data_IF_180379233601
#
_entry.id   IF_180379233601
#
_cell.length_a   1.000
_cell.length_b   1.000
_cell.length_c   1.000
_cell.angle_alpha   90.00
_cell.angle_beta   90.00
_cell.angle_gamma   90.00
#
_symmetry.space_group_name_H-M   'P 1'
#
loop_
_entity.id
_entity.type
_entity.pdbx_description
1 polymer ?
#
# COMPACT_ATOMS: atom_id res chain seq x y z
N UNK A 1 22.74 -18.47 4.50
CA UNK A 1 22.22 -17.55 3.52
C UNK A 1 20.64 -17.75 3.92
N UNK A 2 19.76 -16.21 4.41
CA UNK A 2 18.11 -16.74 4.75
C UNK A 2 17.65 -16.68 3.93
N UNK A 3 16.52 -17.39 3.57
CA UNK A 3 15.41 -17.80 2.76
C UNK A 3 14.37 -16.90 2.93
N UNK A 4 13.80 -15.80 2.01
CA UNK A 4 12.63 -15.17 1.63
C UNK A 4 11.96 -15.31 0.99
N UNK A 5 10.32 -16.01 1.14
CA UNK A 5 9.34 -15.99 0.14
C UNK A 5 8.49 -14.38 0.29
N UNK A 6 8.23 -13.74 -0.89
CA UNK A 6 7.36 -12.82 -0.78
C UNK A 6 6.50 -13.66 -1.33
N UNK A 7 5.02 -13.31 -0.99
CA UNK A 7 3.58 -13.84 -1.12
C UNK A 7 2.88 -12.50 -2.40
N UNK A 8 3.20 -12.18 -3.55
CA UNK A 8 2.80 -11.33 -4.55
C UNK A 8 3.74 -11.40 -5.03
N UNK A 9 3.73 -10.03 -5.90
CA UNK A 9 4.20 -9.30 -7.05
C UNK A 9 4.33 -8.49 -7.86
N UNK A 10 4.37 -8.11 -8.76
CA UNK A 10 4.05 -6.45 -9.08
C UNK A 10 5.46 -5.50 -8.96
N UNK A 11 5.14 -4.77 -8.85
CA UNK A 11 6.22 -3.29 -9.03
C UNK A 11 6.59 -3.05 -7.49
N UNK A 12 5.91 -3.31 -6.60
CA UNK A 12 6.05 -3.96 -4.93
C UNK A 12 6.91 -5.19 -4.81
N UNK A 13 6.97 -5.90 -5.05
CA UNK A 13 7.53 -7.19 -5.26
C UNK A 13 8.69 -7.68 -5.69
N UNK A 14 9.16 -6.78 -7.17
CA UNK A 14 10.20 -6.63 -7.69
C UNK A 14 11.16 -5.31 -6.67
N UNK A 15 10.45 -4.30 -6.00
CA UNK A 15 11.09 -3.83 -5.43
C UNK A 15 11.84 -4.30 -3.71
N UNK A 16 10.54 -5.07 -3.57
CA UNK A 16 11.13 -5.83 -2.06
C UNK A 16 12.58 -6.74 -2.43
N UNK A 17 12.30 -7.21 -3.50
CA UNK A 17 13.31 -8.53 -4.07
C UNK A 17 14.90 -7.26 -4.73
N UNK A 18 14.49 -6.29 -5.33
CA UNK A 18 15.69 -5.65 -5.45
C UNK A 18 16.70 -5.59 -3.95
N UNK A 19 15.90 -4.97 -3.23
CA UNK A 19 16.63 -4.49 -1.92
C UNK A 19 16.98 -5.73 -1.21
N UNK A 20 15.94 -7.08 -1.02
CA UNK A 20 17.00 -8.06 -0.41
C UNK A 20 18.00 -8.91 -1.06
N UNK A 21 18.00 -8.53 -2.26
CA UNK A 21 19.07 -9.53 -2.76
C UNK A 21 20.43 -8.14 -3.04
N UNK A 22 20.00 -7.22 -2.93
CA UNK A 22 21.05 -6.23 -2.68
C UNK A 22 22.19 -6.41 -1.53
N UNK A 23 21.23 -6.92 -0.61
CA UNK A 23 22.00 -7.50 1.25
C UNK A 23 22.52 -8.84 1.12
N UNK A 24 21.81 -9.54 -0.16
CA UNK A 24 22.69 -11.03 -0.01
C UNK A 24 21.49 -12.29 0.65
N UNK A 25 20.34 -11.88 0.97
CA UNK A 25 19.42 -12.86 0.87
C UNK A 25 18.78 -13.53 -0.03
N UNK A 26 18.86 -14.78 -0.19
CA UNK A 26 18.03 -15.95 -0.94
C UNK A 26 16.52 -15.39 -1.38
N UNK A 27 15.79 -15.37 -2.39
CA UNK A 27 14.83 -14.25 -2.46
C UNK A 27 13.82 -15.54 -3.75
N UNK A 28 12.87 -15.86 -2.99
CA UNK A 28 11.52 -16.85 -3.44
C UNK A 28 10.27 -15.89 -3.75
N UNK A 29 9.78 -15.90 -4.77
CA UNK A 29 8.59 -15.40 -4.77
C UNK A 29 7.61 -16.25 -5.20
N UNK A 30 6.41 -16.52 -4.73
CA UNK A 30 5.02 -16.95 -5.40
C UNK A 30 3.99 -15.75 -6.13
N UNK A 31 3.54 -15.55 -7.22
CA UNK A 31 2.79 -14.87 -7.97
C UNK A 31 2.11 -15.42 -9.14
N UNK A 32 1.27 -14.83 -9.81
CA UNK A 32 1.15 -14.83 -11.22
C UNK A 32 1.51 -13.93 -11.60
N UNK A 33 1.74 -13.04 -11.34
CA UNK A 33 2.49 -11.58 -12.15
C UNK A 33 4.12 -11.94 -12.73
N UNK A 34 3.68 -11.98 -13.73
CA UNK A 34 5.16 -12.40 -15.06
C UNK A 34 6.44 -11.61 -14.73
N UNK A 35 6.23 -10.44 -14.77
CA UNK A 35 7.67 -9.60 -14.37
C UNK A 35 8.50 -9.59 -13.21
N UNK A 36 8.18 -9.96 -11.96
CA UNK A 36 8.87 -10.71 -10.94
C UNK A 36 9.19 -12.14 -11.27
N UNK A 37 8.43 -12.95 -11.99
CA UNK A 37 8.94 -14.13 -12.43
C UNK A 37 10.01 -14.31 -13.31
N UNK A 38 10.77 -12.99 -13.86
CA UNK A 38 11.98 -13.26 -14.65
C UNK A 38 12.83 -11.84 -14.27
N UNK A 39 13.08 -11.71 -13.60
CA UNK A 39 13.70 -10.95 -12.55
C UNK A 39 14.97 -11.61 -12.17
N UNK A 40 16.07 -11.25 -12.32
CA UNK A 40 17.27 -12.14 -11.74
C UNK A 40 17.57 -11.32 -10.34
N UNK A 41 16.29 -10.58 -9.93
CA UNK A 41 16.57 -10.47 -8.30
C UNK A 41 15.93 -11.58 -7.91
N UNK A 42 15.74 -12.43 -7.98
CA UNK A 42 14.47 -13.61 -7.78
C UNK A 42 15.07 -14.44 -7.95
N UNK A 43 15.17 -15.71 -6.99
CA UNK A 43 16.84 -17.11 -6.75
C UNK A 43 15.65 -18.12 -7.55
N UNK A 44 14.48 -17.75 -7.05
CA UNK A 44 13.32 -19.29 -7.28
C UNK A 44 11.91 -18.26 -7.19
N UNK A 45 11.30 -19.13 -8.51
CA UNK A 45 10.09 -18.37 -8.64
C UNK A 45 8.65 -19.52 -8.71
N UNK A 46 7.38 -19.35 -8.13
CA UNK A 46 6.85 -20.13 -8.48
C UNK A 46 5.26 -18.98 -8.76
N UNK A 47 4.74 -19.93 -9.96
CA UNK A 47 3.67 -18.98 -10.81
C UNK A 47 2.77 -19.56 -10.46
N UNK A 48 1.92 -19.15 -9.42
CA UNK A 48 0.84 -19.50 -8.77
C UNK A 48 0.69 -18.15 -7.99
N UNK A 49 -1.27 -18.56 -7.89
CA UNK A 49 -2.61 -17.32 -6.83
C UNK A 49 -1.65 -17.22 -5.78
N UNK A 50 -1.61 -16.19 -5.43
CA UNK A 50 -1.26 -15.62 -3.98
C UNK A 50 -2.73 -16.55 -2.75
N UNK A 51 -3.30 -16.30 -3.40
CA UNK A 51 -4.53 -17.10 -2.58
C UNK A 51 -4.55 -18.32 -2.51
N UNK A 52 -3.57 -19.35 -3.36
CA UNK A 52 -3.48 -20.44 -3.01
C UNK A 52 -2.21 -21.07 -1.91
N UNK A 53 -3.42 -20.70 -1.04
CA UNK A 53 -2.23 -20.87 0.38
C UNK A 53 -2.10 -22.64 0.88
N UNK A 54 -2.69 -23.51 0.30
CA UNK A 54 -2.25 -24.65 0.35
C UNK A 54 -0.82 -25.01 -0.68
N UNK A 55 -0.79 -24.75 -1.44
CA UNK A 55 0.43 -24.80 -2.20
C UNK A 55 2.07 -23.72 -1.41
N UNK A 56 1.38 -22.63 -1.09
CA UNK A 56 2.52 -22.11 -0.26
C UNK A 56 3.26 -22.63 0.90
N UNK A 57 1.69 -23.41 1.59
CA UNK A 57 2.10 -24.58 3.00
C UNK A 57 3.29 -25.64 2.52
N UNK A 58 3.05 -26.17 1.31
CA UNK A 58 3.36 -27.45 0.38
C UNK A 58 4.68 -26.55 0.48
N UNK A 59 5.40 -25.29 -0.61
CA UNK A 59 6.60 -24.34 -0.68
C UNK A 59 7.00 -24.81 0.98
N UNK A 60 6.32 -24.39 2.10
CA UNK A 60 7.38 -24.68 3.08
C UNK A 60 7.90 -26.00 3.66
N UNK A 61 7.03 -26.76 3.47
CA UNK A 61 7.59 -28.74 3.83
C UNK A 61 8.83 -28.81 2.87
N UNK A 62 8.57 -28.07 1.22
CA UNK A 62 9.70 -28.89 0.73
C UNK A 62 11.18 -27.88 0.40
N UNK A 63 10.38 -26.65 0.60
CA UNK A 63 11.70 -26.14 0.79
C UNK A 63 11.70 -24.96 1.23
N UNK A 64 12.37 -25.09 2.54
CA UNK A 64 11.91 -24.48 4.14
C UNK A 64 12.85 -22.74 3.78
N UNK A 65 12.01 -22.06 4.13
CA UNK A 65 11.68 -20.45 4.04
C UNK A 65 11.82 -20.07 5.11
N UNK A 66 13.18 -19.06 5.44
CA UNK A 66 13.39 -18.29 7.01
C UNK A 66 12.20 -17.16 7.28
N UNK A 67 11.81 -16.33 6.06
CA UNK A 67 10.80 -15.36 6.45
C UNK A 67 10.03 -15.69 5.93
N UNK A 68 8.32 -15.20 6.25
CA UNK A 68 7.45 -14.99 4.88
C UNK A 68 6.89 -13.46 4.53
N UNK A 69 7.29 -12.71 3.77
CA UNK A 69 6.74 -11.07 3.21
C UNK A 69 5.64 -10.90 2.35
N UNK A 70 4.10 -10.52 3.03
CA UNK A 70 2.91 -9.94 2.18
C UNK A 70 2.94 -9.32 1.30
N UNK A 71 2.58 -9.38 -0.08
CA UNK A 71 2.85 -8.31 -1.02
C UNK A 71 0.98 -7.26 -1.16
N UNK A 72 -0.04 -8.16 -0.79
CA UNK A 72 -1.02 -8.22 -0.71
C UNK A 72 -2.07 -8.46 0.67
N UNK A 73 -3.06 -7.98 0.58
CA UNK A 73 -3.78 -7.53 1.90
C UNK A 73 -4.08 -9.00 2.22
N UNK A 74 -5.14 -9.83 1.45
CA UNK A 74 -5.14 -11.17 1.77
C UNK A 74 -3.95 -12.23 2.00
N UNK A 75 -3.01 -12.06 1.80
CA UNK A 75 -1.59 -12.71 1.56
C UNK A 75 -1.18 -12.44 3.44
N UNK A 76 -1.54 -10.87 3.61
CA UNK A 76 -1.32 -10.55 5.12
C UNK A 76 -2.41 -11.02 6.05
N UNK A 77 -3.13 -11.18 5.62
CA UNK A 77 -4.73 -11.74 6.71
C UNK A 77 -4.11 -12.91 6.99
N UNK A 78 -3.65 -13.78 5.73
CA UNK A 78 -3.95 -15.37 6.28
C UNK A 78 -2.32 -15.54 6.66
N UNK A 79 -1.66 -14.95 6.80
CA UNK A 79 -0.12 -15.15 7.88
C UNK A 79 -0.27 -14.73 8.68
N UNK A 80 -1.11 -13.65 8.97
CA UNK A 80 -1.37 -13.10 10.36
C UNK A 80 -2.19 -14.13 11.22
N UNK A 81 -3.39 -14.58 10.71
CA UNK A 81 -3.99 -15.39 11.57
C UNK A 81 -3.23 -16.82 11.75
N UNK A 82 -2.39 -17.26 11.30
CA UNK A 82 -1.41 -18.56 10.74
C UNK A 82 -0.36 -18.59 11.11
N UNK A 83 0.34 -17.31 11.74
CA UNK A 83 1.88 -16.87 11.74
C UNK A 83 2.18 -18.25 13.00
N UNK A 84 1.69 -18.32 14.02
CA UNK A 84 2.08 -18.97 15.01
C UNK A 84 2.24 -20.73 14.19
N UNK A 85 1.23 -21.13 13.95
CA UNK A 85 1.17 -22.41 13.12
C UNK A 85 2.05 -22.51 12.31
N UNK A 86 2.09 -21.73 11.50
CA UNK A 86 3.52 -21.90 10.54
C UNK A 86 4.73 -22.01 10.94
N UNK A 87 5.23 -20.91 12.13
CA UNK A 87 6.21 -21.08 12.77
C UNK A 87 6.89 -22.22 13.26
N UNK A 88 5.46 -22.68 14.27
CA UNK A 88 5.62 -24.07 14.87
C UNK A 88 5.94 -25.37 13.53
N UNK A 89 5.47 -25.25 12.72
CA UNK A 89 5.15 -26.49 11.75
C UNK A 89 6.36 -26.57 10.96
N UNK A 90 6.58 -25.37 10.70
CA UNK A 90 7.35 -24.97 9.14
C UNK A 90 9.11 -24.15 9.74
N UNK A 91 9.03 -23.53 11.05
CA UNK A 91 9.80 -22.80 11.92
C UNK A 91 10.11 -21.11 10.58
N UNK A 92 9.32 -20.92 10.08
CA UNK A 92 8.88 -19.80 9.05
C UNK A 92 8.77 -18.79 9.67
N UNK A 93 8.78 -17.52 9.97
CA UNK A 93 8.68 -16.31 10.45
C UNK A 93 7.46 -15.68 9.46
N UNK A 94 6.62 -15.24 9.89
CA UNK A 94 5.63 -14.40 9.07
C UNK A 94 5.65 -13.06 9.36
N UNK A 95 6.74 -11.96 9.04
CA UNK A 95 6.22 -10.59 8.63
C UNK A 95 5.05 -9.61 8.84
N UNK A 96 4.54 -9.79 9.35
CA UNK A 96 2.99 -9.16 9.88
C UNK A 96 2.47 -8.88 11.38
N UNK A 97 1.51 -8.47 11.67
CA UNK A 97 1.11 -7.68 12.85
C UNK A 97 0.40 -9.13 13.12
N UNK A 98 0.31 -8.72 14.81
CA UNK A 98 -0.95 -9.85 15.45
C UNK A 98 -2.09 -10.02 14.80
N UNK A 99 -3.08 -11.01 14.90
CA UNK A 99 -4.38 -10.62 13.79
C UNK A 99 -4.93 -9.96 14.64
N UNK A 100 -4.81 -9.80 16.16
CA UNK A 100 -6.18 -8.99 16.72
C UNK A 100 -5.84 -7.14 16.32
N UNK A 101 -4.18 -6.72 15.98
CA UNK A 101 -4.14 -5.67 15.25
C UNK A 101 -4.55 -5.53 14.20
N UNK A 102 -4.05 -6.99 13.26
CA UNK A 102 -4.56 -6.77 12.11
C UNK A 102 -6.20 -6.58 11.43
N UNK A 103 -6.95 -7.31 12.54
CA UNK A 103 -8.48 -7.50 12.25
C UNK A 103 -9.37 -5.81 11.91
N UNK A 104 -8.24 -5.19 12.76
CA UNK A 104 -9.00 -3.82 13.13
C UNK A 104 -8.78 -3.23 12.07
N UNK A 105 -8.02 -3.18 10.08
CA UNK A 105 -7.58 -2.36 9.46
C UNK A 105 -8.04 -3.04 8.13
N UNK A 106 -8.51 -4.47 8.47
CA UNK A 106 -9.20 -4.83 7.11
C UNK A 106 -10.18 -4.44 6.67
N UNK A 107 -11.08 -4.31 7.58
CA UNK A 107 -12.18 -3.67 7.13
C UNK A 107 -12.44 -2.12 7.79
N UNK A 108 -12.78 -1.29 6.48
CA UNK A 108 -12.96 0.24 6.53
C UNK A 108 -13.86 0.79 7.60
N UNK A 109 -15.32 -0.34 7.65
CA UNK A 109 -16.35 0.99 9.00
C UNK A 109 -15.49 0.44 10.06
N UNK A 110 -14.70 -0.83 10.45
CA UNK A 110 -14.20 -1.12 11.95
C UNK A 110 -12.70 -0.30 12.49
N UNK A 111 -11.77 0.01 11.19
CA UNK A 111 -10.77 1.03 11.02
C UNK A 111 -11.62 2.35 11.73
N UNK A 112 -12.62 2.66 10.65
CA UNK A 112 -12.67 4.42 10.76
C UNK A 112 -13.35 4.53 12.64
N UNK A 113 -13.87 3.55 12.64
CA UNK A 113 -14.77 3.24 14.18
C UNK A 113 -14.27 3.61 14.95
N UNK A 114 -12.99 2.62 14.97
CA UNK A 114 -11.61 2.80 15.71
C UNK A 114 -11.04 3.89 16.26
N UNK A 115 -10.69 4.32 14.64
CA UNK A 115 -10.22 5.99 14.70
C UNK A 115 -10.49 6.92 15.56
N UNK A 116 -12.21 6.84 15.39
CA UNK A 116 -13.03 7.91 15.72
C UNK A 116 -13.30 7.64 17.26
N UNK A 117 -13.68 6.71 17.79
CA UNK A 117 -13.27 6.33 19.61
C UNK A 117 -12.30 6.29 20.10
N UNK A 118 -10.34 6.95 18.95
CA UNK A 118 -9.44 6.76 19.94
C UNK A 118 -8.78 7.96 19.72
N UNK A 119 -9.48 8.90 19.19
CA UNK A 119 -9.35 10.37 18.74
C UNK A 119 -8.22 11.00 17.84
N UNK A 120 -8.35 9.70 16.50
CA UNK A 120 -6.99 9.66 15.50
C UNK A 120 -7.99 10.31 14.35
N UNK A 121 -7.50 11.41 13.99
CA UNK A 121 -7.88 12.12 12.71
C UNK A 121 -8.23 11.23 11.26
N UNK A 122 -9.40 11.22 11.63
CA UNK A 122 -10.19 10.61 10.12
C UNK A 122 -11.52 11.00 9.61
N UNK A 123 -11.62 10.86 8.18
CA UNK A 123 -12.94 11.41 7.96
C UNK A 123 -14.19 10.59 9.01
N UNK A 124 -15.27 11.13 9.19
CA UNK A 124 -16.40 11.30 9.53
C UNK A 124 -17.14 10.05 8.76
N UNK A 125 -17.42 8.62 9.32
CA UNK A 125 -17.98 7.55 8.34
C UNK A 125 -18.88 6.95 9.38
N UNK A 126 -19.71 6.28 8.73
CA UNK A 126 -20.87 5.51 9.47
C UNK A 126 -21.15 4.12 8.66
N UNK A 127 -21.50 3.26 9.30
CA UNK A 127 -21.95 1.87 8.48
C UNK A 127 -23.12 2.48 7.40
N UNK A 128 -23.40 2.09 6.17
CA UNK A 128 -24.73 2.37 5.68
C UNK A 128 -25.01 1.34 5.48
N UNK A 129 -26.79 1.13 5.68
CA UNK A 129 -27.76 0.21 5.37
C UNK A 129 -29.14 1.25 4.47
N UNK A 130 -29.79 0.09 3.78
CA UNK A 130 -30.87 1.12 3.50
C UNK A 130 -31.90 2.15 4.49
N UNK A 131 -31.80 1.06 5.98
CA UNK A 131 -32.35 1.38 7.02
C UNK A 131 -32.39 2.31 7.43
N UNK A 132 -30.77 2.92 7.39
CA UNK A 132 -30.27 4.28 8.12
C UNK A 132 -30.04 5.50 7.11
N UNK A 133 -29.83 5.44 5.93
CA UNK A 133 -29.69 6.55 5.46
C UNK A 133 -29.93 8.12 5.85
N UNK A 134 -30.94 7.82 6.38
CA UNK A 134 -31.51 9.20 7.88
C UNK A 134 -30.45 9.79 8.42
N UNK A 135 -29.89 8.78 9.46
CA UNK A 135 -28.91 8.67 10.67
C UNK A 135 -27.61 9.17 9.87
N UNK A 136 -27.56 8.71 8.73
CA UNK A 136 -26.11 8.56 8.23
C UNK A 136 -25.78 9.68 7.72
N UNK A 137 -26.82 10.58 6.88
CA UNK A 137 -26.58 11.73 6.10
C UNK A 137 -27.04 12.76 7.30
N UNK A 138 -27.43 12.44 8.50
CA UNK A 138 -27.17 13.61 9.73
C UNK A 138 -25.86 13.60 10.33
N UNK A 139 -25.44 12.36 9.92
CA UNK A 139 -23.87 12.63 11.01
C UNK A 139 -22.66 12.76 9.80
N UNK A 140 -22.69 12.59 8.82
CA UNK A 140 -21.94 12.56 7.74
C UNK A 140 -21.90 13.71 6.51
N UNK A 141 -23.37 13.99 6.32
CA UNK A 141 -23.40 15.60 5.84
C UNK A 141 -23.24 14.92 4.09
N UNK A 142 -22.88 16.07 3.19
CA UNK A 142 -22.73 16.01 1.78
C UNK A 142 -21.46 17.44 1.87
N UNK A 143 -20.65 17.17 0.89
CA UNK A 143 -20.63 15.78 -0.34
C UNK A 143 -20.26 14.66 0.53
N UNK A 144 -19.97 13.16 -0.09
CA UNK A 144 -20.34 12.33 0.50
C UNK A 144 -19.67 11.04 -0.19
N UNK A 145 -19.20 10.00 0.55
CA UNK A 145 -18.48 8.53 -0.18
C UNK A 145 -18.93 7.94 0.15
N UNK A 146 -19.79 6.71 -0.64
CA UNK A 146 -20.39 5.21 -0.87
C UNK A 146 -19.04 4.25 -0.58
N UNK A 147 -18.39 3.87 0.34
CA UNK A 147 -17.25 2.92 0.27
C UNK A 147 -17.69 1.88 0.82
N UNK A 148 -17.72 0.37 -0.58
CA UNK A 148 -17.35 -0.81 0.29
C UNK A 148 -16.49 -1.14 1.43
N UNK A 149 -16.25 -1.68 2.73
CA UNK A 149 -16.09 -1.93 3.47
C UNK A 149 -15.00 -2.73 3.31
N UNK A 150 -14.86 -3.72 2.53
CA UNK A 150 -13.58 -4.52 1.40
C UNK A 150 -13.42 -4.61 0.17
N UNK A 151 -12.72 -3.41 -0.38
CA UNK A 151 -12.22 -3.28 -1.54
C UNK A 151 -11.12 -2.66 -1.73
N UNK A 152 -10.21 -3.45 -2.97
CA UNK A 152 -9.12 -2.43 -2.99
C UNK A 152 -8.81 -1.56 -4.36
N UNK A 153 -7.93 -0.36 -4.69
CA UNK A 153 -8.21 -0.18 -5.69
C UNK A 153 -9.16 1.22 -6.43
N UNK A 154 -9.89 1.61 -5.01
CA UNK A 154 -10.89 2.19 -5.28
C UNK A 154 -12.39 2.08 -6.05
N UNK A 155 -12.26 0.32 -6.17
CA UNK A 155 -13.53 0.24 -6.80
C UNK A 155 -14.64 -0.46 -5.61
N UNK A 156 -15.92 0.66 -6.62
CA UNK A 156 -17.20 0.48 -5.72
C UNK A 156 -16.97 1.60 -5.06
N UNK A 157 -15.99 2.52 -4.90
CA UNK A 157 -16.52 4.42 -4.27
C UNK A 157 -17.31 5.03 -5.22
N UNK A 158 -18.18 5.55 -4.63
CA UNK A 158 -19.38 6.15 -5.07
C UNK A 158 -19.48 7.75 -4.38
N UNK A 159 -18.82 8.87 -4.85
CA UNK A 159 -19.02 10.20 -4.48
C UNK A 159 -20.73 10.41 -4.62
N UNK A 160 -21.58 11.13 -3.89
CA UNK A 160 -22.87 11.47 -3.70
C UNK A 160 -23.10 12.93 -3.02
N UNK A 161 -23.40 13.09 -3.65
CA UNK A 161 -23.92 15.11 -3.41
C UNK A 161 -24.99 15.67 -2.67
N UNK A 162 -26.23 15.15 -2.70
CA UNK A 162 -27.68 14.34 -2.13
C UNK A 162 -28.07 13.49 -2.07
N UNK A 163 -28.96 13.24 -1.36
CA UNK A 163 -29.95 12.29 -0.89
C UNK A 163 -30.53 11.52 -2.23
N UNK A 164 -30.96 11.78 -3.57
CA UNK A 164 -31.36 11.54 -4.63
C UNK A 164 -30.22 10.36 -4.89
N UNK A 165 -28.81 11.23 -4.88
CA UNK A 165 -27.45 10.81 -5.50
C UNK A 165 -27.27 9.20 -4.43
N UNK A 166 -27.63 9.79 -3.58
CA UNK A 166 -27.23 8.28 -2.67
C UNK A 166 -28.17 7.35 -2.50
N UNK A 167 -29.66 7.68 -2.52
CA UNK A 167 -30.64 6.73 -3.14
C UNK A 167 -30.41 5.62 -4.19
N UNK A 168 -29.93 6.26 -5.33
CA UNK A 168 -29.89 5.93 -6.65
C UNK A 168 -28.69 4.82 -6.72
N UNK A 169 -27.90 4.89 -5.50
CA UNK A 169 -26.14 4.73 -5.96
C UNK A 169 -26.44 2.88 -4.70
N UNK A 170 -26.83 3.37 -3.83
CA UNK A 170 -26.55 2.71 -2.44
C UNK A 170 -27.19 0.69 -2.49
N UNK A 171 -28.14 0.37 -3.25
CA UNK A 171 -28.47 -0.86 -3.87
C UNK A 171 -27.81 -0.88 -4.66
N UNK A 172 -27.06 -0.70 -5.79
CA UNK A 172 -26.52 -1.09 -6.48
C UNK A 172 -24.85 -1.92 -5.70
N UNK A 173 -24.30 -0.63 -5.26
CA UNK A 173 -23.17 -0.88 -4.13
C UNK A 173 -23.31 -2.40 -2.99
N UNK A 174 -24.08 -2.10 -2.39
CA UNK A 174 -24.90 -3.15 -1.69
C UNK A 174 -25.02 -4.80 -2.09
N UNK A 175 -25.45 -5.03 -3.35
CA UNK A 175 -25.67 -5.79 -4.00
C UNK A 175 -24.21 -6.61 -4.64
N UNK A 176 -23.68 -5.31 -5.04
CA UNK A 176 -21.93 -5.93 -5.90
C UNK A 176 -20.94 -6.46 -4.82
N UNK A 177 -21.23 -5.51 -3.93
CA UNK A 177 -19.81 -5.38 -2.90
C UNK A 177 -20.24 -5.67 -1.44
N UNK A 178 -21.28 -5.97 -0.73
CA UNK A 178 -22.06 -6.57 0.45
C UNK A 178 -21.92 -5.02 1.09
N UNK A 179 -21.57 -5.43 2.48
CA UNK A 179 -21.66 -4.20 3.82
C UNK A 179 -20.47 -2.76 3.05
N UNK A 180 -21.11 -1.77 3.26
CA UNK A 180 -20.76 -0.14 3.26
C UNK A 180 -20.63 0.72 4.12
N UNK A 181 -19.74 1.96 4.14
CA UNK A 181 -19.60 2.88 4.88
C UNK A 181 -20.10 4.60 4.19
N UNK A 182 -20.94 5.30 4.71
CA UNK A 182 -20.71 6.51 4.02
C UNK A 182 -20.16 7.13 4.78
N UNK A 183 -18.62 7.73 4.16
CA UNK A 183 -17.39 8.54 5.02
C UNK A 183 -17.43 10.07 4.22
N UNK A 184 -17.67 11.01 4.82
CA UNK A 184 -17.26 12.25 4.68
C UNK A 184 -16.27 12.27 3.31
N UNK A 185 -16.67 12.84 2.82
CA UNK A 185 -15.23 13.39 1.20
C UNK A 185 -14.85 14.52 1.64
N UNK A 186 -13.50 14.17 1.77
CA UNK A 186 -12.21 15.28 2.09
C UNK A 186 -11.99 15.84 1.11
N UNK A 187 -12.17 17.28 0.64
CA UNK A 187 -11.98 18.12 -0.27
C UNK A 187 -10.12 18.07 -0.17
N UNK A 188 -9.76 17.86 -1.13
CA UNK A 188 -8.12 17.58 -0.69
C UNK A 188 -7.29 18.34 -1.63
N UNK A 189 -5.95 18.54 -1.70
CA UNK A 189 -5.10 18.86 -1.86
C UNK A 189 -4.59 18.73 -3.29
N UNK A 190 -5.65 17.84 -4.24
CA UNK A 190 -4.48 17.14 -5.32
C UNK A 190 -3.69 15.81 -5.26
N UNK A 191 -3.36 16.35 -4.45
CA UNK A 191 -2.19 15.27 -3.52
C UNK A 191 -2.36 14.18 -2.39
N UNK A 192 -2.00 13.54 -2.48
CA UNK A 192 -2.33 12.39 -1.07
C UNK A 192 -0.53 12.02 -0.33
N UNK A 193 -1.07 11.57 0.86
CA UNK A 193 0.33 11.09 1.25
C UNK A 193 0.00 9.04 1.81
N UNK A 194 1.53 8.93 0.98
CA UNK A 194 1.88 7.50 1.98
C UNK A 194 2.78 7.01 2.95
N UNK A 195 2.40 7.28 3.81
CA UNK A 195 3.32 7.18 5.02
C UNK A 195 3.89 6.03 5.50
N UNK A 196 4.76 5.19 5.34
CA UNK A 196 5.61 4.31 5.69
C UNK A 196 6.11 4.19 7.08
N UNK A 197 5.63 3.17 7.88
CA UNK A 197 6.52 3.65 9.43
C UNK A 197 6.66 1.69 9.67
N UNK A 198 7.87 1.77 10.35
CA UNK A 198 8.07 0.18 11.11
C UNK A 198 8.35 0.56 12.57
N UNK A 199 7.17 -0.06 13.24
CA UNK A 199 7.56 -0.13 14.59
C UNK A 199 7.95 -1.50 14.79
N UNK A 200 8.89 -1.46 15.73
CA UNK A 200 9.72 -2.43 16.80
C UNK A 200 8.26 -3.27 17.68
N UNK A 201 8.91 -4.78 17.92
CA UNK A 201 8.57 -4.98 19.28
C UNK A 201 8.43 -4.33 20.36
N UNK A 202 9.50 -3.32 20.68
CA UNK A 202 9.47 -2.63 21.77
C UNK A 202 8.39 -1.23 21.53
N UNK A 203 7.94 -1.59 20.74
CA UNK A 203 6.80 0.26 20.48
C UNK A 203 7.83 1.28 19.70
N UNK A 204 8.96 1.07 19.39
CA UNK A 204 9.69 2.48 18.93
C UNK A 204 9.35 2.19 17.49
N UNK A 205 9.35 3.59 17.09
CA UNK A 205 9.63 3.96 15.51
C UNK A 205 10.77 3.95 14.96
N UNK A 206 11.40 2.61 14.58
CA UNK A 206 12.80 2.67 13.84
C UNK A 206 12.99 3.24 12.66
N UNK A 207 12.08 3.49 12.14
CA UNK A 207 12.17 4.08 10.51
C UNK A 207 10.71 4.55 10.13
N UNK A 208 10.73 5.78 9.29
CA UNK A 208 9.82 6.16 8.86
C UNK A 208 9.92 7.03 7.42
N UNK A 209 9.23 7.30 6.41
CA UNK A 209 9.30 7.96 5.16
C UNK A 209 7.75 8.57 4.65
N UNK A 210 7.64 9.58 4.62
CA UNK A 210 6.41 10.18 4.21
C UNK A 210 6.64 10.67 2.48
N UNK A 211 5.97 9.49 1.48
CA UNK A 211 5.78 9.97 0.20
C UNK A 211 4.83 11.05 -0.15
N UNK A 212 4.88 11.91 -0.56
CA UNK A 212 3.42 12.95 -1.71
C UNK A 212 3.35 12.52 -2.74
N UNK A 213 2.38 11.82 -3.54
CA UNK A 213 1.87 11.45 -4.25
C UNK A 213 1.01 12.93 -5.66
N UNK A 214 1.57 13.00 -6.25
CA UNK A 214 1.44 14.45 -6.62
C UNK A 214 1.04 14.23 -7.92
N UNK A 215 1.00 13.18 -8.55
CA UNK A 215 0.59 12.26 -10.09
C UNK A 215 -0.23 11.31 -9.95
N UNK A 216 -1.77 11.12 -9.59
CA UNK A 216 -2.42 9.48 -10.12
C UNK A 216 -2.84 9.28 -11.39
N UNK A 217 -2.96 7.96 -11.38
CA UNK A 217 -4.03 7.17 -12.75
C UNK A 217 -4.88 6.85 -11.99
N UNK A 218 -6.45 6.76 -12.53
CA UNK A 218 -6.61 7.53 -13.17
C UNK A 218 -6.87 9.10 -12.59
N UNK A 219 -6.73 10.47 -13.46
CA UNK A 219 -6.74 11.63 -12.43
C UNK A 219 -7.73 12.04 -10.81
N UNK A 220 -8.58 11.52 -10.75
CA UNK A 220 -9.43 11.88 -9.80
C UNK A 220 -9.40 11.26 -8.54
N UNK A 221 -8.66 9.59 -8.61
CA UNK A 221 -8.54 8.57 -7.44
C UNK A 221 -8.22 7.41 -8.46
N UNK A 222 -6.86 7.31 -8.06
CA UNK A 222 -6.05 6.22 -8.63
C UNK A 222 -4.47 5.54 -7.69
N UNK A 223 -3.68 5.15 -8.90
CA UNK A 223 -2.54 4.60 -8.44
C UNK A 223 -1.38 5.37 -8.79
N UNK A 224 -0.64 5.75 -7.78
CA UNK A 224 0.59 6.71 -8.05
C UNK A 224 1.47 6.51 -8.99
N UNK A 225 1.50 7.55 -10.34
CA UNK A 225 2.10 7.99 -11.25
C UNK A 225 3.55 8.69 -10.76
N UNK A 226 3.46 9.57 -10.22
CA UNK A 226 4.49 10.56 -9.77
C UNK A 226 4.16 10.71 -8.38
N UNK A 227 5.28 10.56 -7.46
CA UNK A 227 5.70 11.16 -6.27
C UNK A 227 7.02 11.46 -5.68
N UNK A 228 6.89 11.85 -4.62
CA UNK A 228 8.18 12.81 -3.78
C UNK A 228 8.13 12.18 -2.74
N UNK A 229 9.41 11.93 -2.12
CA UNK A 229 10.09 11.85 -0.90
C UNK A 229 9.78 13.00 0.13
N UNK A 230 9.33 13.72 0.92
CA UNK A 230 9.30 14.46 1.50
C UNK A 230 9.47 14.25 3.11
N UNK A 231 9.78 15.75 4.05
CA UNK A 231 9.77 15.71 5.51
C UNK A 231 8.44 16.07 5.71
N UNK A 232 7.72 15.25 7.08
CA UNK A 232 6.77 15.73 7.61
C UNK A 232 6.65 14.90 8.64
N UNK A 233 6.55 15.58 10.48
CA UNK A 233 7.21 15.05 10.99
C UNK A 233 5.84 14.92 11.93
N UNK A 234 5.16 15.85 11.93
CA UNK A 234 3.69 16.01 12.37
C UNK A 234 2.99 14.71 11.61
N UNK A 235 2.72 14.41 10.42
CA UNK A 235 2.24 13.79 9.70
C UNK A 235 2.59 11.90 10.10
N UNK A 236 4.13 11.93 10.66
CA UNK A 236 4.83 11.00 11.26
C UNK A 236 4.33 10.50 12.69
N UNK A 237 3.89 11.62 13.07
CA UNK A 237 3.62 11.50 14.91
C UNK A 237 1.99 11.20 14.77
N UNK A 238 0.99 11.73 13.87
CA UNK A 238 -0.25 10.98 13.83
C UNK A 238 -0.47 10.05 13.41
N UNK A 239 0.53 8.83 12.52
CA UNK A 239 0.63 7.85 12.25
C UNK A 239 1.27 6.88 13.19
N UNK A 240 2.10 7.39 14.06
CA UNK A 240 2.83 6.67 15.28
C UNK A 240 1.55 6.52 16.00
N UNK A 241 1.24 7.62 16.62
CA UNK A 241 -0.43 7.57 17.97
C UNK A 241 -1.21 6.47 17.33
N UNK A 242 -1.80 6.58 16.21
CA UNK A 242 -2.51 5.61 16.04
C UNK A 242 -1.75 4.08 15.66
N UNK A 243 -0.75 3.75 15.69
CA UNK A 243 0.10 2.50 15.28
C UNK A 243 0.36 2.01 16.72
N UNK A 244 0.23 3.09 17.70
CA UNK A 244 0.77 2.63 19.23
C UNK A 244 -1.08 2.26 19.99
N UNK A 245 -1.76 2.82 19.84
CA UNK A 245 -3.52 2.50 20.05
C UNK A 245 -3.68 1.67 19.42
N UNK A 246 -3.24 0.94 17.92
CA UNK A 246 -3.95 -0.45 17.64
C UNK A 246 -2.77 -1.23 18.35
N UNK A 247 -1.88 -0.77 18.96
CA UNK A 247 -0.47 -2.30 19.44
C UNK A 247 -0.17 -2.73 18.15
N UNK A 248 -0.02 -1.81 16.79
CA UNK A 248 0.76 -2.37 15.76
C UNK A 248 2.17 -2.68 15.74
N UNK A 249 2.70 -4.16 15.63
CA UNK A 249 4.17 -4.01 15.49
C UNK A 249 4.45 -4.92 13.82
N UNK A 250 5.64 -4.00 13.54
CA UNK A 250 6.10 -4.29 12.31
C UNK A 250 5.46 -3.22 11.52
N UNK A 251 5.81 -3.38 9.89
CA UNK A 251 5.57 -2.43 8.76
C UNK A 251 4.09 -2.14 8.87
N UNK A 252 3.86 -0.80 8.69
CA UNK A 252 2.24 -0.47 7.99
C UNK A 252 2.70 0.99 7.06
N UNK A 253 1.69 0.57 5.63
CA UNK A 253 1.93 2.04 5.02
C UNK A 253 0.28 2.48 5.38
N UNK A 254 0.01 4.12 5.45
CA UNK A 254 -0.88 4.87 5.78
C UNK A 254 -1.46 5.48 4.00
N UNK A 255 -2.21 5.54 4.06
CA UNK A 255 -2.92 6.60 3.11
C UNK A 255 -3.74 7.52 4.09
N UNK A 256 -3.25 9.43 3.42
CA UNK A 256 -3.65 10.14 3.99
C UNK A 256 -4.00 11.46 3.13
N UNK A 257 -5.25 12.09 3.48
CA UNK A 257 -5.35 13.11 2.70
C UNK A 257 -5.08 14.61 4.28
N UNK A 258 -5.05 15.40 3.13
CA UNK A 258 -5.07 16.79 3.46
C UNK A 258 -5.78 17.52 2.97
N UNK A 259 -6.82 18.10 4.19
CA UNK A 259 -8.04 18.97 3.73
C UNK A 259 -7.77 19.85 3.04
N UNK A 260 -8.31 20.92 1.97
CA UNK A 260 -7.77 22.47 1.69
C UNK A 260 -8.22 23.72 2.94
N UNK A 261 -9.00 23.64 2.89
CA UNK A 261 -9.72 24.69 3.84
C UNK A 261 -8.73 24.69 5.27
N UNK A 262 -8.72 24.48 6.34
CA UNK A 262 -7.89 24.03 7.45
C UNK A 262 -6.73 23.38 6.88
N UNK A 263 -5.87 22.23 6.24
CA UNK A 263 -4.86 21.94 6.00
C UNK A 263 -4.39 20.45 7.08
N UNK A 264 -5.60 20.09 7.80
CA UNK A 264 -5.93 19.29 8.84
C UNK A 264 -5.25 17.83 7.72
N UNK A 265 -4.87 16.70 8.36
CA UNK A 265 -4.31 15.34 7.76
C UNK A 265 -5.92 14.66 8.72
N UNK A 266 -5.98 13.74 7.28
CA UNK A 266 -6.81 12.71 7.58
C UNK A 266 -6.68 10.71 7.45
N UNK A 267 -6.44 10.22 8.24
CA UNK A 267 -6.16 8.91 8.05
C UNK A 267 -7.23 8.55 7.30
N UNK A 268 -7.32 7.73 5.98
CA UNK A 268 -8.35 6.70 4.97
C UNK A 268 -8.13 5.50 5.60
N UNK A 269 -6.87 5.08 5.28
CA UNK A 269 -6.69 3.37 4.89
C UNK A 269 -4.93 3.38 5.74
N UNK A 270 -5.12 1.60 6.58
CA UNK A 270 -4.00 1.46 6.77
C UNK A 270 -3.85 0.48 5.95
N UNK A 271 -2.75 0.33 4.80
CA UNK A 271 -2.47 -1.03 4.68
C UNK A 271 -1.31 -2.23 5.09
N UNK A 272 -1.39 -2.96 5.24
CA UNK A 272 -0.58 -4.46 6.21
C UNK A 272 0.48 -4.98 5.47
N UNK A 273 0.55 -4.23 4.64
CA UNK A 273 1.89 -4.86 3.23
C UNK A 273 2.26 -3.55 2.32
N UNK A 274 3.49 -3.93 2.07
CA UNK A 274 4.41 -2.86 1.25
C UNK A 274 3.52 -1.82 0.40
N UNK A 275 3.73 -0.85 -0.29
CA UNK A 275 3.02 -0.13 -0.62
C UNK A 275 3.54 -0.25 -2.31
N UNK A 276 3.18 -0.24 -3.40
CA UNK A 276 3.82 0.00 -4.65
C UNK A 276 5.07 1.31 -4.79
N UNK A 277 4.69 2.23 -4.09
CA UNK A 277 5.51 3.50 -3.58
C UNK A 277 6.80 2.88 -2.93
N UNK A 278 6.62 1.99 -2.34
CA UNK A 278 8.19 1.48 -1.32
C UNK A 278 9.62 1.62 -2.14
N UNK A 279 9.41 1.55 -3.33
CA UNK A 279 11.20 2.35 -3.71
C UNK A 279 11.36 3.55 -3.52
N UNK A 280 10.22 4.42 -3.57
CA UNK A 280 10.45 5.69 -2.66
C UNK A 280 11.38 5.89 -1.44
N UNK A 281 11.19 5.22 -0.96
CA UNK A 281 11.54 5.16 0.77
C UNK A 281 13.22 4.67 0.60
N UNK A 282 13.09 3.44 -0.64
CA UNK A 282 14.64 2.69 -0.43
C UNK A 282 15.49 3.84 -1.03
N UNK A 283 14.97 4.46 -2.58
CA UNK A 283 15.82 5.05 -3.06
C UNK A 283 16.06 7.06 -2.08
N UNK A 284 15.50 7.53 -1.11
CA UNK A 284 15.29 8.09 0.03
C UNK A 284 16.67 7.49 1.12
N UNK A 285 16.92 6.60 0.80
CA UNK A 285 18.02 6.24 1.99
C UNK A 285 17.64 5.07 3.33
N UNK A 286 16.14 4.60 2.91
CA UNK A 286 15.11 3.72 3.82
C UNK A 286 14.71 2.78 3.50
N UNK A 287 15.72 2.20 3.82
CA UNK A 287 15.72 0.03 3.21
C UNK A 287 14.64 -0.40 4.22
N UNK A 288 13.03 -0.86 4.00
CA UNK A 288 12.27 -1.41 4.81
C UNK A 288 12.40 -2.60 4.89
N UNK A 289 12.24 -3.65 3.53
CA UNK A 289 13.06 -4.57 3.41
C UNK A 289 13.67 -5.32 4.34
N UNK A 290 15.38 -4.35 4.51
CA UNK A 290 16.22 -5.40 5.10
C UNK A 290 15.67 -4.89 6.38
N UNK A 291 15.22 -3.55 6.79
CA UNK A 291 14.85 -3.48 7.95
C UNK A 291 13.72 -3.97 8.91
N UNK A 292 12.97 -4.82 7.94
CA UNK A 292 12.08 -6.18 8.42
C UNK A 292 12.89 -7.19 8.03
N UNK A 293 13.89 -7.72 8.01
CA UNK A 293 14.50 -8.99 8.17
C UNK A 293 15.53 -8.78 9.93
N UNK A 294 16.40 -7.65 9.31
CA UNK A 294 16.71 -7.42 10.66
C UNK A 294 16.38 -7.53 11.85
N UNK A 295 15.37 -6.79 12.02
CA UNK A 295 14.47 -6.83 13.29
C UNK A 295 13.87 -8.18 13.37
N UNK A 296 13.20 -9.03 12.56
CA UNK A 296 12.71 -10.32 12.83
C UNK A 296 13.96 -11.34 13.37
N UNK A 297 15.08 -11.26 12.94
CA UNK A 297 16.15 -12.05 13.35
C UNK A 297 17.25 -11.37 13.91
N UNK A 298 16.78 -10.22 15.02
CA UNK A 298 17.75 -9.65 15.79
C UNK A 298 19.59 -9.38 15.06
N UNK A 299 19.21 -9.38 14.05
CA UNK A 299 20.46 -8.36 13.39
C UNK A 299 20.55 -6.97 13.92
N UNK A 300 21.75 -6.84 14.41
CA UNK A 300 21.46 -5.18 14.89
C UNK A 300 21.10 -4.33 13.15
N UNK A 301 20.68 -3.29 13.71
CA UNK A 301 20.28 -2.12 12.52
C UNK A 301 21.52 -1.50 12.32
N UNK A 302 21.39 -1.10 10.90
CA UNK A 302 22.29 -0.52 10.67
C UNK A 302 21.49 1.48 10.63
N UNK A 303 22.41 2.46 10.89
CA UNK A 303 21.64 3.99 11.02
C UNK A 303 21.22 4.50 9.35
N UNK A 304 19.99 4.40 9.31
CA UNK A 304 19.77 4.79 8.15
C UNK A 304 19.28 6.31 7.89
N UNK A 305 19.95 6.83 7.21
CA UNK A 305 19.68 8.81 6.65
C UNK A 305 18.98 8.76 5.63
N UNK A 306 17.87 9.34 6.16
CA UNK A 306 16.59 9.55 5.01
C UNK A 306 16.94 10.82 4.47
N UNK A 307 16.96 11.15 2.83
CA UNK A 307 17.21 12.07 1.93
C UNK A 307 15.90 12.37 1.48
N UNK A 308 15.02 13.33 1.48
CA UNK A 308 14.31 13.73 0.55
C UNK A 308 14.29 14.32 -0.53
N UNK A 309 13.34 14.58 -1.49
CA UNK A 309 13.16 15.28 -2.51
C UNK A 309 13.65 14.43 -3.83
N UNK A 310 13.60 12.92 -3.31
CA UNK A 310 13.33 12.21 -4.26
C UNK A 310 11.90 12.01 -5.65
N UNK A 311 12.05 12.13 -6.55
CA UNK A 311 11.11 11.95 -7.43
C UNK A 311 11.36 10.98 -7.73
N UNK A 312 9.89 9.51 -7.85
CA UNK A 312 9.71 8.19 -8.43
C UNK A 312 8.39 8.60 -9.25
N UNK A 313 8.81 8.13 -10.80
CA UNK A 313 7.93 7.96 -11.85
C UNK A 313 7.40 6.39 -12.10
N UNK A 314 5.83 6.41 -12.41
CA UNK A 314 5.52 5.46 -13.07
C UNK A 314 5.56 5.42 -14.34
N UNK A 315 6.37 5.58 -15.27
CA UNK A 315 6.49 5.83 -16.11
C UNK A 315 5.15 5.40 -16.82
N UNK A 316 4.72 3.81 -17.22
CA UNK A 316 3.36 3.56 -18.01
C UNK A 316 2.15 4.32 -17.87
N UNK A 317 1.96 4.30 -16.42
CA UNK A 317 1.05 4.97 -16.19
C UNK A 317 0.72 6.67 -16.17
N UNK A 318 2.09 7.61 -15.76
CA UNK A 318 2.43 8.74 -15.79
C UNK A 318 2.38 9.14 -17.36
N UNK A 319 2.49 8.64 -18.24
CA UNK A 319 2.09 8.74 -19.99
C UNK A 319 0.45 8.71 -19.69
N UNK A 320 -0.48 7.61 -19.25
CA UNK A 320 -1.83 8.00 -19.32
C UNK A 320 -2.38 9.04 -18.70
N UNK A 321 -1.43 9.69 -17.42
CA UNK A 321 -2.01 10.99 -16.72
C UNK A 321 -1.66 12.19 -17.63
N UNK A 322 -0.28 12.29 -17.92
CA UNK A 322 -0.52 13.30 -18.96
C UNK A 322 -1.39 13.49 -20.16
N UNK A 323 -1.80 12.22 -20.84
CA UNK A 323 -2.90 12.40 -21.57
C UNK A 323 -4.26 13.06 -21.42
N UNK A 324 -4.35 12.08 -20.08
CA UNK A 324 -6.10 12.74 -19.28
C UNK A 324 -6.17 14.10 -18.63
N UNK A 325 -4.74 14.46 -17.65
CA UNK A 325 -4.86 15.68 -16.86
C UNK A 325 -4.96 16.94 -17.65
N UNK A 326 -5.85 17.71 -17.52
CA UNK A 326 -5.86 19.45 -18.10
C UNK A 326 -4.21 19.75 -17.10
N UNK A 327 -3.74 19.34 -16.37
CA UNK A 327 -2.63 20.26 -15.77
C UNK A 327 -1.40 19.42 -16.06
N UNK A 328 -1.51 18.71 -17.43
CA UNK A 328 0.14 18.38 -17.85
C UNK A 328 1.44 18.92 -18.60
N UNK A 329 0.82 20.47 -18.32
CA UNK A 329 1.73 21.36 -18.91
C UNK A 329 2.40 22.12 -17.34
N UNK A 330 1.08 22.23 -16.69
CA UNK A 330 1.52 23.11 -15.36
C UNK A 330 1.89 22.45 -14.38
N UNK A 331 2.45 20.98 -13.65
CA UNK A 331 2.68 19.64 -12.69
C UNK A 331 3.46 20.43 -12.49
N UNK A 332 3.84 20.09 -10.81
CA UNK A 332 5.11 20.19 -10.30
C UNK A 332 5.39 18.82 -9.69
N UNK A 333 6.36 17.69 -9.45
CA UNK A 333 7.33 18.71 -10.79
C UNK A 333 6.71 18.83 -11.98
N UNK A 334 7.57 19.41 -13.48
CA UNK A 334 7.29 19.31 -14.56
C UNK A 334 7.05 17.97 -15.10
N UNK A 335 5.95 17.21 -16.04
CA UNK A 335 5.78 16.06 -16.37
C UNK A 335 7.12 15.77 -17.75
N UNK A 336 8.12 17.06 -18.19
CA UNK A 336 8.70 16.58 -18.81
C UNK A 336 10.00 16.71 -17.87
N UNK A 337 10.55 16.61 -16.83
CA UNK A 337 11.58 16.52 -16.44
C UNK A 337 12.14 15.02 -16.09
N UNK A 338 12.32 14.41 -16.86
CA UNK A 338 12.68 13.16 -17.29
C UNK A 338 14.15 12.38 -16.72
N UNK A 339 15.19 13.22 -16.71
CA UNK A 339 16.42 13.16 -16.07
C UNK A 339 16.72 14.13 -14.60
N UNK A 340 17.61 13.44 -14.30
CA UNK A 340 17.98 14.25 -12.98
C UNK A 340 18.76 13.49 -11.66
N UNK A 341 19.13 13.89 -10.99
CA UNK A 341 19.98 13.17 -9.36
C UNK A 341 19.33 12.66 -9.32
N UNK A 342 17.80 13.43 -8.82
CA UNK A 342 16.93 13.35 -7.73
C UNK A 342 15.59 12.40 -8.96
N UNK A 343 15.55 11.95 -9.94
CA UNK A 343 14.70 11.18 -10.93
C UNK A 343 14.86 9.93 -10.74
N UNK A 344 13.90 8.59 -10.68
CA UNK A 344 14.03 7.37 -10.76
C UNK A 344 12.62 7.12 -11.34
N UNK A 345 12.92 5.60 -11.77
CA UNK A 345 11.66 5.34 -12.08
C UNK A 345 11.13 3.51 -11.23
N UNK A 346 10.06 3.98 -11.41
CA UNK A 346 9.33 2.20 -10.54
C UNK A 346 9.61 1.31 -11.40
N UNK A 347 8.90 1.50 -12.00
CA UNK A 347 8.81 0.14 -13.97
C UNK A 347 10.31 -0.03 -14.65
N UNK A 348 11.13 0.96 -14.51
CA UNK A 348 12.52 0.62 -15.30
C UNK A 348 13.91 0.29 -14.52
N UNK A 349 14.35 -0.95 -14.13
CA UNK A 349 15.35 -1.24 -13.83
C UNK A 349 16.40 -1.39 -14.78
N UNK A 350 17.28 -0.58 -14.57
CA UNK A 350 18.84 -0.51 -15.24
C UNK A 350 19.41 -1.88 -15.45
N UNK A 351 19.48 -2.69 -13.58
CA UNK A 351 19.97 -3.66 -13.48
C UNK A 351 19.67 -5.15 -14.01
N UNK A 352 17.92 -4.54 -14.66
CA UNK A 352 17.14 -5.98 -14.89
C UNK A 352 16.63 -5.65 -16.20
N UNK A 353 16.90 -5.34 -16.86
CA UNK A 353 16.50 -4.87 -18.70
C UNK A 353 15.03 -5.87 -19.06
N UNK A 354 15.20 -7.43 -18.47
CA UNK A 354 14.32 -8.12 -18.73
C UNK A 354 12.80 -8.01 -17.65
N UNK A 355 12.66 -7.62 -16.81
CA UNK A 355 11.68 -6.74 -15.87
C UNK A 355 10.69 -5.62 -16.89
N UNK A 356 11.09 -4.94 -17.54
CA UNK A 356 10.45 -3.79 -18.05
C UNK A 356 10.39 -4.31 -19.43
N UNK A 357 10.91 -4.65 -19.83
CA UNK A 357 11.02 -5.15 -21.87
C UNK A 357 9.62 -6.30 -21.34
N UNK A 358 9.27 -7.08 -20.10
CA UNK A 358 7.74 -7.97 -19.99
C UNK A 358 6.73 -6.81 -19.81
N UNK A 359 7.36 -6.31 -18.61
CA UNK A 359 6.14 -4.75 -18.33
C UNK A 359 5.46 -4.13 -19.33
N UNK A 360 6.58 -4.07 -20.74
CA UNK A 360 6.08 -3.19 -21.41
C UNK A 360 5.23 -3.84 -22.87
N UNK A 361 5.47 -5.18 -22.92
CA UNK A 361 4.98 -5.81 -23.48
C UNK A 361 3.70 -6.21 -23.39
N UNK A 362 3.71 -6.49 -21.64
CA UNK A 362 2.03 -6.60 -21.10
C UNK A 362 1.06 -5.62 -21.33
N UNK A 363 1.77 -4.16 -21.13
CA UNK A 363 1.37 -2.60 -21.16
C UNK A 363 0.41 -2.87 -22.56
N UNK A 364 1.61 -3.11 -23.32
CA UNK A 364 0.77 -3.18 -25.34
C UNK A 364 -0.45 -4.26 -25.33
N UNK A 365 -0.05 -5.09 -24.98
CA UNK A 365 -1.33 -6.16 -25.07
C UNK A 365 -2.39 -5.82 -24.45
N UNK A 366 -2.71 -5.26 -23.64
CA UNK A 366 -3.66 -4.64 -22.91
C UNK A 366 -4.57 -3.58 -23.34
N UNK A 367 -3.41 -2.66 -24.28
CA UNK A 367 -3.90 -1.88 -25.39
C UNK A 367 -4.70 -2.28 -26.27
N UNK A 368 -4.37 -3.59 -26.73
CA UNK A 368 -4.71 -4.47 -28.09
C UNK A 368 -5.91 -5.42 -27.38
N UNK A 369 -6.30 -5.46 -26.23
CA UNK A 369 -7.27 -6.12 -26.14
C UNK A 369 -8.55 -5.67 -25.55
N UNK A 370 -8.86 -4.32 -26.05
CA UNK A 370 -9.85 -3.30 -25.81
C UNK A 370 -10.61 -3.56 -26.68
#
# INVERSE_FOLDING_TARGET
MKKIILLGGGLQGLSVAESLKSVGYYVTVMTELGTVLKSHFVDKAYKRPITDYEFFLEILRTDVQDLAIPMGDGAAEFLSKNKDLIREKYGTICAVPDYDSMKLVLDKDVFMSFCMQNDIPCPKTISLSVLNIGEAVKRVGFPSLIKPNVSAGSRGITKVCNVEDLNLSIGKILSTYGACTLQEYIDNQEYYYNVMLYRNKNGEIVANTVIKIVRMHPVSAGSSSCCISVVNDELVQICADCLEKLKWVGFADFDVLQRKDNLEYKIIEINPRVPASLRASTISGINFPELIVNDVFNIPQKKYVYTPGKILRYLGIDILWFLQSPKRFTAKPSWFSFFGRNVFYQDIYINDPSTWITWWFVGLKKLFVR
#
